data_IF_476047535454
#
_entry.id   IF_476047535454
#
_cell.length_a   1.000
_cell.length_b   1.000
_cell.length_c   1.000
_cell.angle_alpha   90.00
_cell.angle_beta   90.00
_cell.angle_gamma   90.00
#
_symmetry.space_group_name_H-M   'P 1'
#
loop_
_entity.id
_entity.type
_entity.pdbx_description
1 polymer ?
#
# COMPACT_ATOMS: atom_id res chain seq x y z
N UNK A 1 -26.80 -30.50 2.75
CA UNK A 1 -25.26 -29.59 2.07
C UNK A 1 -24.58 -29.54 3.60
N UNK A 2 -23.03 -29.90 3.24
CA UNK A 2 -22.06 -29.40 4.25
C UNK A 2 -21.35 -28.33 3.52
N UNK A 3 -21.36 -27.65 4.60
CA UNK A 3 -20.10 -26.33 4.33
C UNK A 3 -18.71 -26.60 3.95
N UNK A 4 -18.14 -27.39 4.29
CA UNK A 4 -16.81 -27.75 4.04
C UNK A 4 -16.95 -28.35 2.48
N UNK A 5 -17.77 -29.29 1.82
CA UNK A 5 -18.00 -29.55 1.06
C UNK A 5 -18.31 -28.84 -0.49
N UNK A 6 -19.11 -27.31 -0.04
CA UNK A 6 -19.08 -26.50 -0.99
C UNK A 6 -17.85 -25.59 -0.98
N UNK A 7 -17.06 -24.98 0.37
CA UNK A 7 -15.85 -24.49 0.02
C UNK A 7 -14.78 -25.28 -0.87
N UNK A 8 -14.97 -26.57 -0.57
CA UNK A 8 -13.78 -27.09 -1.59
C UNK A 8 -14.11 -27.53 -2.89
N UNK A 9 -15.65 -27.29 -2.97
CA UNK A 9 -16.04 -27.06 -4.65
C UNK A 9 -15.22 -26.13 -5.06
N UNK A 10 -15.30 -24.64 -4.30
CA UNK A 10 -14.71 -23.28 -4.79
C UNK A 10 -13.51 -23.50 -5.26
N UNK A 11 -12.55 -23.77 -3.41
CA UNK A 11 -11.14 -24.61 -3.58
C UNK A 11 -10.77 -25.04 -5.08
N UNK A 12 -11.06 -25.60 -5.80
CA UNK A 12 -10.88 -26.23 -6.67
C UNK A 12 -11.07 -25.65 -7.50
N UNK A 13 -11.51 -24.48 -8.00
CA UNK A 13 -11.46 -23.25 -9.00
C UNK A 13 -11.05 -22.35 -8.67
N UNK A 14 -9.90 -22.09 -8.05
CA UNK A 14 -9.19 -21.05 -7.27
C UNK A 14 -10.48 -19.64 -7.34
N UNK A 15 -11.43 -19.48 -6.77
CA UNK A 15 -12.57 -19.00 -6.54
C UNK A 15 -12.43 -18.54 -5.41
N UNK A 16 -11.73 -18.23 -4.97
CA UNK A 16 -11.89 -17.45 -3.10
C UNK A 16 -12.64 -16.38 -2.74
N UNK A 17 -12.62 -15.11 -3.67
CA UNK A 17 -13.64 -14.50 -3.25
C UNK A 17 -15.22 -14.79 -3.61
N UNK A 18 -15.60 -15.97 -3.62
CA UNK A 18 -16.71 -16.43 -3.39
C UNK A 18 -16.89 -17.13 -1.87
N UNK A 19 -15.95 -17.09 -1.32
CA UNK A 19 -15.44 -17.74 -0.19
C UNK A 19 -15.66 -16.89 1.40
N UNK A 20 -15.21 -15.78 0.47
CA UNK A 20 -14.95 -14.78 1.51
C UNK A 20 -15.42 -13.55 1.67
N UNK A 21 -16.03 -13.04 2.86
CA UNK A 21 -16.60 -12.11 3.16
C UNK A 21 -16.57 -10.81 2.25
N UNK A 22 -17.72 -10.85 1.59
CA UNK A 22 -17.65 -9.27 1.11
C UNK A 22 -16.83 -7.86 1.55
N UNK A 23 -17.25 -7.68 2.83
CA UNK A 23 -17.19 -6.28 3.56
C UNK A 23 -15.40 -6.33 3.47
N UNK A 24 -14.76 -7.52 2.99
CA UNK A 24 -12.78 -7.09 3.16
C UNK A 24 -12.91 -6.88 1.89
N UNK A 25 -13.81 -6.18 0.89
CA UNK A 25 -13.40 -5.73 -0.68
C UNK A 25 -12.32 -5.85 -0.92
N UNK A 26 -11.54 -6.96 -1.68
CA UNK A 26 -10.43 -7.26 -1.87
C UNK A 26 -9.40 -7.30 -0.74
N UNK A 27 -8.87 -6.64 0.52
CA UNK A 27 -8.26 -6.11 1.02
C UNK A 27 -7.64 -7.47 2.07
N UNK A 28 -6.86 -8.25 0.62
CA UNK A 28 -6.19 -9.71 1.08
C UNK A 28 -5.51 -10.37 0.51
N UNK A 29 -4.20 -10.56 0.95
CA UNK A 29 -3.23 -11.68 -0.43
C UNK A 29 -4.15 -13.04 -0.17
N UNK A 30 -4.34 -13.20 -1.43
CA UNK A 30 -5.17 -14.31 -2.19
C UNK A 30 -4.14 -15.58 -1.68
N UNK A 31 -3.09 -15.45 -1.39
CA UNK A 31 -1.86 -16.54 -1.18
C UNK A 31 -2.51 -17.04 0.34
N UNK A 32 -2.10 -16.00 0.77
CA UNK A 32 -2.45 -16.11 2.80
C UNK A 32 -4.16 -16.34 2.55
N UNK A 33 -4.75 -16.14 2.18
CA UNK A 33 -6.47 -16.34 1.96
C UNK A 33 -6.96 -17.46 1.24
N UNK A 34 -6.02 -18.01 0.87
CA UNK A 34 -6.61 -20.01 0.83
C UNK A 34 -5.83 -20.53 1.43
N UNK A 35 -4.87 -20.48 1.58
CA UNK A 35 -4.05 -21.31 2.55
C UNK A 35 -4.93 -21.29 4.19
N UNK A 36 -5.36 -20.46 4.34
CA UNK A 36 -6.62 -19.92 5.79
C UNK A 36 -7.33 -20.58 5.65
N UNK A 37 -8.42 -20.95 4.05
CA UNK A 37 -9.37 -21.36 4.08
C UNK A 37 -8.77 -23.06 3.62
N UNK A 38 -7.92 -23.36 3.76
CA UNK A 38 -7.23 -24.58 3.39
C UNK A 38 -6.94 -25.52 4.76
N UNK A 39 -6.28 -24.61 5.58
CA UNK A 39 -6.65 -25.07 7.08
C UNK A 39 -7.67 -25.07 7.65
N UNK A 40 -8.67 -24.20 7.59
CA UNK A 40 -9.90 -24.42 7.91
C UNK A 40 -10.89 -25.29 7.70
N UNK A 41 -10.82 -25.61 6.48
CA UNK A 41 -11.88 -26.77 5.89
C UNK A 41 -10.99 -28.06 6.51
N UNK A 42 -9.81 -28.42 6.37
CA UNK A 42 -9.06 -29.45 6.94
C UNK A 42 -9.10 -29.71 8.65
N UNK A 43 -9.53 -28.24 9.29
CA UNK A 43 -9.90 -28.23 10.67
C UNK A 43 -11.54 -28.96 11.19
N UNK A 44 -12.15 -28.97 9.84
CA UNK A 44 -13.53 -29.60 10.26
C UNK A 44 -13.53 -30.98 9.25
N UNK A 45 -12.64 -31.89 8.44
CA UNK A 45 -12.96 -32.57 7.63
C UNK A 45 -13.60 -33.39 8.96
N UNK A 46 -14.67 -34.53 8.20
CA UNK A 46 -15.06 -35.80 8.88
C UNK A 46 -14.56 -36.58 9.76
N UNK A 47 -13.31 -37.24 9.21
CA UNK A 47 -12.57 -37.89 9.59
C UNK A 47 -11.52 -37.10 10.51
N UNK A 48 -11.38 -37.73 11.71
CA UNK A 48 -10.59 -36.91 12.92
C UNK A 48 -8.80 -37.30 12.51
N UNK A 49 -8.85 -37.88 11.83
CA UNK A 49 -7.53 -38.28 11.66
C UNK A 49 -6.40 -37.47 10.71
N UNK A 50 -7.38 -36.72 9.48
CA UNK A 50 -7.16 -35.74 9.10
C UNK A 50 -6.96 -34.32 9.42
N UNK A 51 -7.43 -34.40 10.94
CA UNK A 51 -7.77 -32.89 11.12
C UNK A 51 -6.38 -32.15 11.69
N UNK A 52 -5.61 -31.17 11.40
CA UNK A 52 -4.00 -31.06 11.77
C UNK A 52 -4.63 -30.53 13.00
N UNK A 53 -3.13 -30.93 14.08
CA UNK A 53 -2.84 -30.78 15.02
C UNK A 53 -2.74 -29.15 15.26
N UNK A 54 -3.19 -28.78 16.58
CA UNK A 54 -3.46 -27.25 17.03
C UNK A 54 -1.70 -26.47 16.74
N UNK A 55 -0.88 -26.93 16.81
CA UNK A 55 0.48 -26.83 16.78
C UNK A 55 0.54 -26.61 15.09
N UNK A 56 0.13 -27.69 14.32
CA UNK A 56 0.08 -27.09 12.84
C UNK A 56 -0.92 -26.26 12.36
N UNK A 57 -2.27 -25.99 13.14
CA UNK A 57 -3.04 -24.68 12.84
C UNK A 57 -2.43 -23.39 12.90
N UNK A 58 -1.57 -23.28 13.93
CA UNK A 58 -0.98 -22.14 14.48
C UNK A 58 -0.03 -21.45 13.58
N UNK A 59 0.51 -22.60 13.21
CA UNK A 59 2.07 -22.50 12.15
C UNK A 59 1.49 -21.99 11.24
N UNK A 60 0.41 -22.16 10.25
CA UNK A 60 -0.22 -22.02 9.01
C UNK A 60 -0.78 -20.27 9.19
N UNK A 61 -1.61 -20.40 10.45
CA UNK A 61 -1.75 -18.74 10.49
C UNK A 61 -1.29 -17.97 10.81
N UNK A 62 0.26 -18.33 11.65
CA UNK A 62 1.35 -17.56 11.49
C UNK A 62 1.58 -17.07 10.17
N UNK A 63 1.88 -17.75 9.23
CA UNK A 63 2.52 -17.90 8.00
C UNK A 63 1.85 -16.98 6.98
N UNK A 64 0.42 -16.93 7.27
CA UNK A 64 -1.10 -16.23 6.54
C UNK A 64 -0.76 -15.10 7.46
N UNK A 65 -0.98 -14.69 8.29
CA UNK A 65 -0.70 -13.21 8.82
C UNK A 65 0.83 -12.99 8.77
N UNK A 66 1.97 -13.27 8.19
CA UNK A 66 3.08 -12.81 7.84
C UNK A 66 3.01 -12.26 6.79
N UNK A 67 2.15 -12.91 5.87
CA UNK A 67 2.01 -12.86 4.08
C UNK A 67 1.00 -11.14 4.09
N UNK A 68 0.70 -11.17 4.99
CA UNK A 68 -0.75 -9.96 5.16
C UNK A 68 -0.16 -8.63 5.98
N UNK A 69 0.66 -8.90 6.79
CA UNK A 69 1.23 -7.80 7.52
C UNK A 69 2.25 -7.24 6.29
N UNK A 70 3.19 -7.92 5.50
CA UNK A 70 4.23 -7.69 4.67
C UNK A 70 3.35 -7.04 3.42
N UNK A 71 2.48 -7.80 3.14
CA UNK A 71 1.73 -6.78 1.80
C UNK A 71 0.76 -5.28 2.85
N UNK A 72 0.75 -5.15 3.60
CA UNK A 72 -0.01 -3.84 4.25
C UNK A 72 1.11 -3.39 4.17
N UNK A 73 2.50 -3.89 4.69
CA UNK A 73 3.63 -2.76 5.09
C UNK A 73 3.96 -2.33 3.63
N UNK A 74 3.99 -2.60 2.62
CA UNK A 74 4.60 -2.69 0.91
C UNK A 74 3.47 -1.69 1.04
N UNK A 75 2.10 -1.79 0.88
CA UNK A 75 0.97 -1.21 0.38
C UNK A 75 1.44 0.48 1.13
N UNK A 76 1.37 0.31 2.17
CA UNK A 76 1.76 1.41 3.04
C UNK A 76 2.92 2.17 2.69
N UNK A 77 4.03 1.44 2.97
CA UNK A 77 5.27 2.04 2.06
C UNK A 77 5.14 2.98 0.63
N UNK A 78 4.20 2.35 -0.12
CA UNK A 78 4.02 2.87 -1.82
C UNK A 78 3.07 4.10 -1.43
N UNK A 79 2.02 4.00 -0.21
CA UNK A 79 0.96 5.28 -0.33
C UNK A 79 2.39 6.15 0.42
N UNK A 80 3.28 5.86 1.61
CA UNK A 80 3.67 7.24 2.19
C UNK A 80 4.82 7.81 0.57
N UNK A 81 5.18 6.80 0.26
CA UNK A 81 6.58 7.35 -0.67
C UNK A 81 5.97 8.26 -1.92
N UNK A 82 4.92 7.80 -2.38
CA UNK A 82 3.75 8.57 -3.38
C UNK A 82 3.61 10.02 -2.47
N UNK A 83 3.33 9.90 -1.42
CA UNK A 83 2.85 11.74 0.01
C UNK A 83 4.23 11.96 -0.66
N UNK A 84 5.36 12.03 -0.10
CA UNK A 84 6.59 12.39 -0.06
C UNK A 84 6.71 13.03 -1.28
N UNK A 85 6.64 11.73 -2.20
CA UNK A 85 7.19 12.56 -3.50
C UNK A 85 5.76 13.92 -4.29
N UNK A 86 5.10 13.39 -3.88
CA UNK A 86 3.79 14.41 -4.11
C UNK A 86 3.96 16.00 -3.35
N UNK A 87 4.71 15.95 -2.02
CA UNK A 87 5.14 17.01 -1.38
C UNK A 87 6.10 17.76 -1.52
N UNK A 88 7.22 16.67 -2.18
CA UNK A 88 8.24 17.63 -2.72
C UNK A 88 7.98 18.32 -4.00
N UNK A 89 7.29 17.59 -4.83
CA UNK A 89 6.95 18.21 -6.11
C UNK A 89 6.44 19.63 -5.83
N UNK A 90 5.51 19.37 -4.92
CA UNK A 90 4.91 21.01 -4.46
C UNK A 90 5.58 21.89 -3.99
N UNK A 91 6.94 21.48 -3.28
CA UNK A 91 7.57 22.65 -3.18
C UNK A 91 8.83 23.00 -4.13
N UNK A 92 8.89 21.81 -5.01
CA UNK A 92 9.83 22.29 -6.52
C UNK A 92 9.08 23.57 -7.30
N UNK A 93 7.60 23.12 -7.39
CA UNK A 93 6.72 23.76 -8.44
C UNK A 93 5.95 24.90 -7.52
N UNK A 94 5.95 25.35 -6.26
CA UNK A 94 5.42 26.64 -5.77
C UNK A 94 6.56 27.81 -5.84
N UNK A 95 6.65 28.70 -6.84
CA UNK A 95 7.78 29.51 -7.18
C UNK A 95 7.42 30.63 -6.38
N UNK A 96 7.93 30.53 -5.33
CA UNK A 96 7.53 31.51 -4.16
C UNK A 96 8.55 31.00 -2.83
N UNK A 97 9.82 31.52 -2.11
CA UNK A 97 9.90 33.10 -2.41
C UNK A 97 11.42 33.32 -2.29
N UNK A 98 12.99 33.02 -3.15
CA UNK A 98 14.07 33.31 -2.97
C UNK A 98 14.61 33.97 -3.81
N UNK A 99 13.73 34.66 -4.54
CA UNK A 99 14.57 36.04 -5.68
C UNK A 99 14.66 37.13 -4.78
N UNK A 100 15.75 36.66 -3.69
CA UNK A 100 16.54 38.32 -3.23
C UNK A 100 17.41 38.35 -4.21
N UNK A 101 16.97 39.47 -5.10
CA UNK A 101 18.09 40.28 -6.30
C UNK A 101 17.52 41.03 -6.48
N UNK A 102 18.51 42.47 -6.89
CA UNK A 102 18.74 43.46 -5.92
C UNK A 102 18.35 44.51 -6.04
N UNK A 103 17.91 45.54 -4.74
CA UNK A 103 17.94 46.42 -3.87
C UNK A 103 19.01 47.39 -4.70
N UNK A 104 17.80 48.31 -5.63
CA UNK A 104 18.99 49.41 -6.23
C UNK A 104 20.09 50.52 -5.51
N UNK A 105 21.17 50.26 -5.23
CA UNK A 105 22.03 50.90 -4.92
C UNK A 105 21.82 52.32 -5.46
N UNK A 106 21.48 53.86 -5.75
CA UNK A 106 21.76 54.61 -5.95
C UNK A 106 22.91 55.01 -5.66
N UNK A 107 24.08 55.40 -6.84
CA UNK A 107 25.13 55.74 -6.62
C UNK A 107 25.40 57.52 -6.67
N UNK A 108 26.04 57.64 -5.50
CA UNK A 108 25.71 59.45 -5.44
C UNK A 108 26.47 59.91 -6.77
N UNK A 109 26.29 61.09 -7.44
CA UNK A 109 26.91 62.45 -8.20
C UNK A 109 28.51 61.69 -8.86
N UNK A 110 28.46 61.53 -9.87
CA UNK A 110 29.28 62.60 -10.67
C UNK A 110 28.86 62.11 -12.29
N UNK A 111 28.92 63.30 -12.79
CA UNK A 111 28.95 63.90 -14.35
C UNK A 111 29.32 63.15 -15.17
N UNK A 112 28.38 62.71 -16.26
CA UNK A 112 28.51 62.47 -17.78
C UNK A 112 27.86 63.05 -18.64
N UNK A 113 27.70 64.40 -18.71
CA UNK A 113 26.72 64.82 -19.72
C UNK A 113 26.34 64.22 -20.75
N UNK A 114 25.06 64.41 -20.99
CA UNK A 114 24.53 63.57 -22.13
C UNK A 114 24.18 65.17 -22.94
N UNK A 115 24.58 65.81 -24.30
CA UNK A 115 24.86 66.43 -25.24
C UNK A 115 23.12 66.65 -25.46
N UNK A 116 21.75 67.63 -25.16
CA UNK A 116 21.41 67.65 -26.08
C UNK A 116 21.42 69.12 -27.13
N UNK A 117 21.37 68.33 -28.70
CA UNK A 117 21.49 69.33 -29.88
C UNK A 117 19.83 69.57 -30.27
N UNK A 118 19.65 70.45 -30.48
CA UNK A 118 18.14 71.87 -30.39
C UNK A 118 17.25 70.80 -31.09
#
# INVERSE_FOLDING_TARGET
>A
MHISQWVESLLSRENIEEILDSSLCGDYDPTSAFKTVEIAVSCVCRNSGDRPGMSQVVTALKESLAAEVERKRICLLYQQIQLKILRLALVLIHPVANLRWPERRQLPHRNVEIHVFT
#
